data_IF_210358423931
#
_entry.id   IF_210358423931
#
_cell.length_a   1.000
_cell.length_b   1.000
_cell.length_c   1.000
_cell.angle_alpha   90.00
_cell.angle_beta   90.00
_cell.angle_gamma   90.00
#
_symmetry.space_group_name_H-M   'P 1'
#
loop_
_entity.id
_entity.type
_entity.pdbx_description
1 polymer ?
#
# COMPACT_ATOMS: atom_id res chain seq x y z
N UNK A 1 20.84 30.64 62.55
CA UNK A 1 19.52 29.07 62.04
C UNK A 1 19.95 28.98 60.28
N UNK A 2 20.68 28.47 59.96
CA UNK A 2 21.33 29.09 58.25
C UNK A 2 21.59 27.22 57.59
N UNK A 3 21.61 26.45 58.67
CA UNK A 3 21.47 24.76 57.70
C UNK A 3 21.10 24.85 56.97
N UNK A 4 19.99 25.10 56.42
CA UNK A 4 18.86 24.78 55.60
C UNK A 4 19.14 25.44 54.12
N UNK A 5 19.65 26.37 53.90
CA UNK A 5 20.04 27.18 53.26
C UNK A 5 20.92 26.20 52.03
N UNK A 6 22.04 26.20 52.72
CA UNK A 6 23.33 25.99 51.97
C UNK A 6 22.83 24.41 51.30
N UNK A 7 21.38 24.15 52.14
CA UNK A 7 21.68 22.22 51.12
C UNK A 7 20.92 22.34 49.88
N UNK A 8 19.59 23.38 50.18
CA UNK A 8 18.81 23.68 48.90
C UNK A 8 20.35 24.26 47.64
N UNK A 9 20.86 25.23 47.71
CA UNK A 9 21.90 25.42 46.68
C UNK A 9 22.57 24.42 46.55
N UNK A 10 23.31 23.60 47.10
CA UNK A 10 24.23 22.44 47.03
C UNK A 10 22.98 21.42 46.30
N UNK A 11 21.71 21.39 46.01
CA UNK A 11 21.40 20.71 45.83
C UNK A 11 20.99 21.27 44.24
N UNK A 12 20.42 22.41 44.16
CA UNK A 12 20.18 23.33 42.72
C UNK A 12 22.25 22.98 41.67
N UNK A 13 23.24 23.19 42.49
CA UNK A 13 24.31 22.98 41.96
C UNK A 13 24.80 21.53 41.39
N UNK A 14 23.78 20.57 41.94
CA UNK A 14 24.43 19.26 41.82
C UNK A 14 23.19 18.75 40.46
N UNK A 15 21.92 19.35 40.70
CA UNK A 15 21.39 19.42 39.68
C UNK A 15 21.82 20.16 37.98
N UNK A 16 22.24 21.03 37.84
CA UNK A 16 23.09 21.97 37.41
C UNK A 16 24.34 21.25 36.29
N UNK A 17 24.91 20.69 37.28
CA UNK A 17 26.17 19.61 36.88
C UNK A 17 25.40 18.52 36.51
N UNK A 18 24.78 17.72 36.99
CA UNK A 18 24.29 16.66 36.05
C UNK A 18 23.50 16.76 34.78
N UNK A 19 22.96 17.90 35.20
CA UNK A 19 22.14 18.36 33.67
C UNK A 19 23.40 18.62 32.69
N UNK A 20 24.30 19.51 32.83
CA UNK A 20 25.59 19.85 32.11
C UNK A 20 25.93 18.53 31.66
N UNK A 21 26.51 17.69 32.52
CA UNK A 21 27.04 16.21 32.24
C UNK A 21 26.37 15.25 30.79
N UNK A 22 25.10 15.75 31.22
CA UNK A 22 23.95 14.46 30.30
C UNK A 22 23.98 15.32 29.31
N UNK A 23 24.04 16.37 29.43
CA UNK A 23 23.82 18.00 28.12
C UNK A 23 24.64 17.04 27.03
N UNK A 24 25.57 17.16 27.61
CA UNK A 24 27.25 16.36 26.83
C UNK A 24 27.14 15.08 25.98
N UNK A 25 26.37 14.23 27.12
CA UNK A 25 26.51 12.90 26.44
C UNK A 25 25.04 12.59 25.74
N UNK A 26 24.11 13.76 25.57
CA UNK A 26 22.82 13.37 25.11
C UNK A 26 22.65 13.55 23.02
N UNK A 27 23.02 12.33 22.22
CA UNK A 27 23.28 12.51 21.21
C UNK A 27 22.63 13.48 20.65
N UNK A 28 23.14 14.50 19.72
CA UNK A 28 22.79 15.48 19.34
C UNK A 28 21.19 15.32 18.59
N UNK A 29 20.04 15.80 18.57
CA UNK A 29 18.55 15.62 18.37
C UNK A 29 19.09 15.52 16.63
N UNK A 30 19.48 14.82 15.82
CA UNK A 30 19.60 14.03 14.17
C UNK A 30 18.67 14.99 13.46
N UNK A 31 19.18 16.53 13.40
CA UNK A 31 18.03 16.93 12.33
C UNK A 31 17.85 16.43 10.86
N UNK A 32 16.76 15.42 10.98
CA UNK A 32 16.40 14.66 10.35
C UNK A 32 16.21 14.87 8.80
N UNK A 33 17.07 15.26 7.92
CA UNK A 33 16.70 15.84 6.78
C UNK A 33 14.95 15.91 6.02
N UNK A 34 14.35 16.65 5.54
CA UNK A 34 13.07 17.08 4.89
C UNK A 34 13.00 15.66 4.74
N UNK A 35 13.93 15.33 3.70
CA UNK A 35 13.76 14.00 2.74
C UNK A 35 13.69 12.59 3.22
N UNK A 36 14.35 12.80 4.75
CA UNK A 36 13.84 11.51 5.29
C UNK A 36 12.86 11.45 6.34
N UNK A 37 11.91 12.36 6.19
CA UNK A 37 10.96 12.36 7.00
C UNK A 37 9.78 12.32 5.70
N UNK A 38 10.16 12.70 4.45
CA UNK A 38 8.93 12.74 3.63
C UNK A 38 9.20 11.00 2.70
N UNK A 39 10.25 10.29 2.75
CA UNK A 39 10.60 9.02 2.47
C UNK A 39 10.07 8.16 3.03
N UNK A 40 9.78 7.88 3.97
CA UNK A 40 8.73 7.14 4.70
C UNK A 40 7.34 6.59 4.76
N UNK A 41 6.78 8.20 4.41
CA UNK A 41 5.06 8.20 3.67
C UNK A 41 5.23 8.15 2.12
N UNK A 42 5.98 8.32 1.38
CA UNK A 42 6.27 8.35 0.09
C UNK A 42 6.64 6.74 -0.39
N UNK A 43 7.46 6.12 0.90
CA UNK A 43 7.70 4.73 0.45
C UNK A 43 6.04 3.88 0.95
N UNK A 44 5.07 4.27 2.05
CA UNK A 44 4.15 3.83 2.09
C UNK A 44 2.93 3.75 0.75
N UNK A 45 3.33 5.33 -0.01
CA UNK A 45 2.50 4.77 -1.01
C UNK A 45 3.16 4.51 -2.50
N UNK A 46 4.27 4.31 -2.65
CA UNK A 46 4.96 3.55 -3.69
C UNK A 46 4.64 2.06 -3.50
N UNK A 47 3.97 1.60 -2.44
CA UNK A 47 4.10 0.38 -1.57
C UNK A 47 2.65 -0.25 -2.22
N UNK A 48 1.97 1.29 -1.90
CA UNK A 48 0.29 0.92 -2.39
C UNK A 48 0.46 0.79 -4.51
N UNK A 49 1.09 2.11 -4.52
CA UNK A 49 0.85 1.95 -6.16
C UNK A 49 1.78 0.55 -6.71
N UNK A 50 2.24 0.29 -6.23
CA UNK A 50 2.82 -1.39 -6.28
C UNK A 50 1.90 -2.54 -6.94
N UNK A 51 0.98 -2.44 -5.85
CA UNK A 51 0.03 -3.27 -5.56
C UNK A 51 -0.88 -3.33 -6.66
N UNK A 52 -0.99 -1.66 -7.10
CA UNK A 52 -2.27 -1.62 -8.02
C UNK A 52 -2.14 -1.99 -9.38
N UNK A 53 -0.12 -1.78 -9.68
CA UNK A 53 0.26 -2.20 -10.42
C UNK A 53 0.60 -4.02 -11.13
N UNK A 54 0.26 -4.42 -9.76
CA UNK A 54 0.76 -5.75 -10.18
C UNK A 54 -0.51 -6.63 -10.81
N UNK A 55 -1.84 -5.97 -10.12
CA UNK A 55 -2.84 -6.63 -10.52
C UNK A 55 -3.18 -6.27 -12.23
N UNK A 56 -2.90 -4.71 -12.30
CA UNK A 56 -3.19 -4.39 -13.73
C UNK A 56 -2.27 -5.61 -14.91
N UNK A 57 -0.76 -5.63 -14.48
CA UNK A 57 -0.03 -6.87 -14.93
C UNK A 57 -0.79 -8.23 -15.01
N UNK A 58 -1.14 -8.38 -13.52
CA UNK A 58 -2.33 -10.01 -13.70
C UNK A 58 -2.82 -9.86 -14.52
N UNK A 59 -3.71 -8.94 -14.38
CA UNK A 59 -4.89 -9.08 -15.51
C UNK A 59 -4.50 -9.42 -17.23
N UNK A 60 -3.34 -8.60 -16.74
CA UNK A 60 -2.49 -7.85 -18.84
C UNK A 60 -2.24 -9.57 -18.91
N UNK A 61 -1.34 -10.27 -17.90
CA UNK A 61 -1.08 -12.28 -18.47
C UNK A 61 -2.13 -12.69 -18.33
N UNK A 62 -3.02 -12.84 -17.47
CA UNK A 62 -4.11 -13.74 -18.11
C UNK A 62 -5.13 -13.49 -19.14
N UNK A 63 -5.62 -12.32 -19.38
CA UNK A 63 -5.69 -11.85 -20.59
C UNK A 63 -4.81 -12.34 -22.04
N UNK A 64 -3.55 -12.67 -21.82
CA UNK A 64 -2.83 -13.13 -23.06
C UNK A 64 -2.70 -14.57 -23.04
N UNK A 65 -2.29 -15.01 -21.67
CA UNK A 65 -2.30 -16.59 -21.74
C UNK A 65 -3.57 -17.13 -21.67
N UNK A 66 -5.26 -16.78 -21.06
CA UNK A 66 -6.25 -17.94 -21.15
C UNK A 66 -7.36 -16.80 -22.43
N UNK A 67 -7.30 -15.25 -22.52
CA UNK A 67 -8.44 -14.86 -23.12
C UNK A 67 -9.39 -14.29 -23.00
N UNK A 68 -10.48 -13.83 -23.28
CA UNK A 68 -11.76 -13.77 -22.70
C UNK A 68 -12.63 -15.01 -21.61
N UNK A 69 -12.83 -14.65 -20.30
CA UNK A 69 -13.33 -15.72 -20.07
C UNK A 69 -14.90 -16.33 -20.27
N UNK A 70 -15.44 -17.41 -19.90
CA UNK A 70 -16.32 -17.65 -19.84
C UNK A 70 -17.40 -17.61 -18.61
N UNK A 71 -18.58 -17.13 -19.51
CA UNK A 71 -19.83 -16.39 -18.53
C UNK A 71 -20.34 -17.69 -17.71
N UNK A 72 -20.45 -17.19 -15.98
CA UNK A 72 -20.98 -18.34 -15.25
C UNK A 72 -19.60 -19.31 -14.53
N UNK A 73 -18.22 -18.60 -15.06
CA UNK A 73 -17.20 -19.06 -13.74
C UNK A 73 -16.11 -17.91 -13.43
N UNK A 74 -17.11 -16.29 -13.15
CA UNK A 74 -16.84 -15.20 -13.22
C UNK A 74 -15.82 -14.89 -11.81
N UNK A 75 -16.15 -16.11 -10.99
CA UNK A 75 -15.53 -15.94 -9.65
C UNK A 75 -14.48 -16.59 -9.65
N UNK A 76 -14.04 -17.67 -10.37
CA UNK A 76 -12.41 -18.52 -10.54
C UNK A 76 -11.67 -18.04 -11.02
N UNK A 77 -11.76 -16.45 -11.74
CA UNK A 77 -10.68 -15.43 -12.51
C UNK A 77 -10.46 -14.99 -11.56
N UNK A 78 -11.26 -14.53 -10.51
CA UNK A 78 -10.99 -13.35 -9.10
C UNK A 78 -9.65 -14.51 -8.35
N UNK A 79 -10.18 -15.44 -8.19
CA UNK A 79 -9.15 -16.25 -7.13
C UNK A 79 -7.88 -16.41 -8.09
N UNK A 80 -8.12 -16.48 -9.43
CA UNK A 80 -6.54 -16.39 -10.32
C UNK A 80 -6.20 -15.57 -10.32
N UNK A 81 -6.26 -14.11 -10.54
CA UNK A 81 -5.79 -12.96 -10.39
C UNK A 81 -5.26 -12.47 -8.92
N UNK A 82 -6.20 -12.82 -7.88
CA UNK A 82 -5.61 -12.68 -6.57
C UNK A 82 -4.66 -13.33 -6.23
N UNK A 83 -4.42 -14.65 -6.66
CA UNK A 83 -3.01 -15.96 -6.75
C UNK A 83 -1.63 -15.03 -7.35
N UNK A 84 -2.28 -14.74 -8.54
CA UNK A 84 -1.11 -13.83 -9.38
C UNK A 84 -0.85 -12.80 -8.50
N UNK A 85 -1.78 -12.32 -8.45
CA UNK A 85 -0.86 -10.80 -7.62
C UNK A 85 -0.60 -11.24 -6.65
N UNK A 86 -1.15 -11.75 -5.80
CA UNK A 86 -0.67 -12.20 -4.58
C UNK A 86 0.98 -12.85 -4.72
N UNK A 87 0.95 -13.92 -5.63
CA UNK A 87 2.55 -13.90 -6.07
C UNK A 87 3.48 -12.95 -6.58
N UNK A 88 3.01 -12.41 -7.10
CA UNK A 88 3.67 -10.82 -7.32
C UNK A 88 3.86 -10.07 -6.27
N UNK A 89 3.18 -9.88 -5.71
CA UNK A 89 3.14 -9.20 -4.14
C UNK A 89 4.40 -10.08 -3.46
N UNK A 90 3.91 -11.27 -2.96
CA UNK A 90 5.32 -11.97 -2.00
C UNK A 90 6.44 -12.00 -3.04
N UNK A 91 6.85 -12.11 -4.57
CA UNK A 91 8.06 -11.83 -5.41
C UNK A 91 9.07 -10.56 -4.99
N UNK A 92 8.30 -9.26 -5.25
CA UNK A 92 8.92 -7.97 -4.59
C UNK A 92 9.05 -8.26 -3.27
N UNK A 93 8.02 -8.56 -2.24
CA UNK A 93 9.04 -8.90 -0.80
C UNK A 93 10.13 -9.75 -1.05
N UNK A 94 10.51 -10.90 -1.13
CA UNK A 94 10.86 -11.37 -1.22
C UNK A 94 12.88 -10.74 -2.06
N UNK A 95 12.22 -9.74 -3.06
CA UNK A 95 13.37 -9.32 -3.40
C UNK A 95 13.77 -7.95 -3.13
N UNK A 96 13.12 -7.50 -1.80
CA UNK A 96 13.10 -6.71 -1.63
C UNK A 96 14.02 -6.78 -0.19
N UNK A 97 14.55 -7.50 -0.09
CA UNK A 97 15.32 -7.68 1.35
C UNK A 97 14.96 -7.47 2.79
N UNK A 98 13.17 -7.90 3.08
CA UNK A 98 12.72 -7.72 4.00
C UNK A 98 12.69 -6.26 4.96
N UNK A 99 12.95 -5.11 3.88
CA UNK A 99 13.04 -3.68 4.54
C UNK A 99 11.22 -3.32 4.21
N UNK A 100 10.82 -3.99 3.19
CA UNK A 100 9.53 -3.68 2.85
C UNK A 100 8.47 -4.62 3.75
N UNK A 101 9.02 -5.44 5.00
CA UNK A 101 7.67 -5.77 5.33
C UNK A 101 6.58 -4.69 6.20
N UNK A 102 7.15 -3.79 6.69
CA UNK A 102 6.22 -2.48 7.04
C UNK A 102 5.27 -2.15 5.97
N UNK A 103 5.92 -2.69 5.04
CA UNK A 103 4.93 -1.94 3.64
C UNK A 103 4.35 -3.03 3.18
N UNK A 104 4.66 -4.24 3.20
CA UNK A 104 3.38 -4.95 2.64
C UNK A 104 1.91 -4.97 2.97
N UNK A 105 1.54 -4.77 4.42
CA UNK A 105 0.50 -4.20 4.60
C UNK A 105 -0.18 -3.24 3.33
N UNK A 106 0.42 -2.34 2.85
CA UNK A 106 0.07 -1.45 1.85
C UNK A 106 -0.11 -1.82 0.68
N UNK A 107 1.04 -2.57 0.51
CA UNK A 107 0.78 -3.19 -1.00
C UNK A 107 -0.29 -4.04 -1.61
N UNK A 108 -0.36 -4.84 -0.58
CA UNK A 108 -1.70 -6.23 0.29
C UNK A 108 -2.97 -5.40 -0.60
N UNK A 109 -2.78 -3.93 0.52
CA UNK A 109 -4.15 -3.37 0.53
C UNK A 109 -4.10 -2.65 -0.77
N UNK A 110 -3.25 -2.15 -1.64
CA UNK A 110 -3.13 -1.81 -2.96
C UNK A 110 -3.81 -2.52 -4.32
N UNK A 111 -3.41 -3.89 -3.81
CA UNK A 111 -3.63 -5.25 -4.24
C UNK A 111 -5.33 -5.54 -4.69
N UNK A 112 -5.91 -5.14 -2.93
CA UNK A 112 -7.17 -6.18 -2.83
C UNK A 112 -8.21 -4.79 -3.24
N UNK A 113 -7.85 -3.64 -3.12
CA UNK A 113 -8.72 -2.70 -3.38
C UNK A 113 -8.79 -2.34 -4.99
N UNK A 114 -7.79 -2.36 -5.89
CA UNK A 114 -7.81 -2.35 -7.20
C UNK A 114 -8.27 -4.08 -7.87
N UNK A 115 -8.00 -5.16 -7.24
CA UNK A 115 -8.90 -6.02 -7.82
C UNK A 115 -10.01 -6.08 -7.86
N UNK A 116 -10.98 -5.87 -6.55
CA UNK A 116 -12.44 -5.66 -6.61
C UNK A 116 -13.19 -4.18 -6.83
N UNK A 117 -11.80 -3.54 -7.41
CA UNK A 117 -12.65 -1.96 -7.83
C UNK A 117 -12.06 -1.49 -9.42
N UNK A 118 -11.00 -2.83 -10.18
CA UNK A 118 -10.94 -2.91 -11.39
C UNK A 118 -11.66 -2.29 -12.32
N UNK A 119 -12.80 -2.79 -12.75
CA UNK A 119 -14.03 -2.92 -13.63
C UNK A 119 -14.18 -1.25 -13.42
N UNK A 120 -14.12 -0.69 -12.17
CA UNK A 120 -14.89 0.83 -12.42
C UNK A 120 -13.75 1.40 -13.40
N UNK A 121 -12.57 1.62 -13.45
CA UNK A 121 -11.64 2.10 -14.87
C UNK A 121 -12.33 1.61 -15.92
N UNK A 122 -12.57 0.20 -15.92
CA UNK A 122 -13.11 -0.15 -17.50
C UNK A 122 -13.74 0.39 -17.88
N UNK A 123 -14.94 0.92 -16.77
CA UNK A 123 -16.22 1.78 -17.33
C UNK A 123 -16.20 3.00 -17.12
N UNK A 124 -15.17 3.27 -16.89
CA UNK A 124 -14.34 5.20 -16.93
C UNK A 124 -13.97 5.30 -17.92
N UNK A 125 -13.12 4.78 -18.35
CA UNK A 125 -12.47 4.28 -19.62
C UNK A 125 -12.21 3.28 -21.27
N UNK A 126 -13.70 3.12 -21.12
CA UNK A 126 -13.49 1.57 -22.00
C UNK A 126 -12.80 1.18 -23.41
N UNK A 127 -12.61 3.02 -23.49
CA UNK A 127 -11.93 3.01 -25.40
C UNK A 127 -10.14 2.58 -25.10
N UNK A 128 -9.75 2.81 -23.76
CA UNK A 128 -8.49 2.40 -23.36
C UNK A 128 -8.19 1.19 -23.23
N UNK A 129 -9.06 0.75 -22.76
CA UNK A 129 -9.46 -0.49 -21.83
C UNK A 129 -9.70 -1.61 -23.27
N UNK A 130 -10.53 -1.16 -24.32
CA UNK A 130 -11.25 -1.73 -25.69
C UNK A 130 -9.58 -2.13 -26.55
N UNK A 131 -8.80 -0.91 -26.52
CA UNK A 131 -7.07 -0.72 -27.31
C UNK A 131 -6.26 -1.89 -26.33
N UNK A 132 -6.55 -2.42 -25.35
CA UNK A 132 -5.75 -3.32 -24.80
C UNK A 132 -5.94 -4.48 -24.73
N UNK A 133 -7.21 -4.72 -24.39
CA UNK A 133 -7.94 -6.34 -24.17
C UNK A 133 -8.52 -6.25 -25.51
N UNK A 134 -9.23 -5.98 -26.51
CA UNK A 134 -10.45 -6.18 -27.38
C UNK A 134 -11.49 -5.26 -26.57
N UNK A 135 -12.49 -5.22 -27.77
CA UNK A 135 -13.87 -4.96 -27.37
C UNK A 135 -14.91 -6.11 -26.45
N UNK A 136 -14.83 -7.21 -27.01
CA UNK A 136 -15.26 -8.80 -26.18
C UNK A 136 -15.08 -8.45 -24.87
N UNK A 137 -13.76 -7.92 -24.55
CA UNK A 137 -13.45 -8.21 -23.25
C UNK A 137 -13.88 -7.51 -22.29
N UNK A 138 -14.20 -6.22 -22.91
CA UNK A 138 -14.55 -4.65 -22.06
C UNK A 138 -16.13 -4.84 -22.07
N UNK A 139 -16.69 -5.77 -22.81
CA UNK A 139 -18.29 -5.75 -23.16
C UNK A 139 -18.36 -6.89 -22.12
N UNK A 140 -17.72 -7.92 -22.06
CA UNK A 140 -18.02 -9.44 -20.90
C UNK A 140 -17.50 -8.61 -19.32
N UNK A 141 -16.26 -7.24 -19.07
CA UNK A 141 -16.45 -7.20 -17.75
C UNK A 141 -17.52 -5.90 -17.66
N UNK A 142 -18.33 -5.17 -18.35
CA UNK A 142 -19.45 -4.27 -18.47
C UNK A 142 -20.84 -5.55 -17.72
N UNK A 143 -20.76 -6.53 -18.36
CA UNK A 143 -21.96 -7.33 -18.53
C UNK A 143 -22.13 -7.95 -17.30
N UNK A 144 -20.82 -8.45 -16.24
CA UNK A 144 -20.15 -8.79 -15.13
C UNK A 144 -20.44 -7.69 -14.10
N UNK A 145 -20.37 -7.16 -14.56
CA UNK A 145 -20.07 -5.75 -12.78
C UNK A 145 -21.28 -4.50 -13.59
N UNK A 146 -20.88 -3.58 -12.02
CA UNK A 146 -21.91 -2.35 -12.48
C UNK A 146 -21.01 -1.44 -11.93
N UNK A 147 -20.76 -0.09 -12.87
CA UNK A 147 -20.15 1.40 -12.19
C UNK A 147 -20.13 1.76 -10.98
N UNK A 148 -19.61 2.02 -10.52
CA UNK A 148 -19.13 2.65 -9.03
C UNK A 148 -19.48 1.78 -7.90
N UNK A 149 -18.41 0.83 -7.94
CA UNK A 149 -19.43 -0.99 -7.03
C UNK A 149 -17.87 -1.67 -7.05
N UNK A 150 -17.96 -2.24 -5.72
CA UNK A 150 -17.40 -3.20 -5.75
C UNK A 150 -18.00 -4.87 -6.35
N UNK A 151 -17.01 -5.32 -6.84
CA UNK A 151 -17.25 -6.86 -7.10
C UNK A 151 -16.81 -7.53 -6.61
N UNK A 152 -17.45 -8.13 -5.18
CA UNK A 152 -16.61 -9.18 -4.70
C UNK A 152 -17.54 -10.80 -4.95
N UNK A 153 -16.11 -11.34 -5.77
CA UNK A 153 -16.57 -12.84 -6.31
C UNK A 153 -17.96 -13.16 -6.84
N UNK A 154 -18.21 -11.60 -7.63
CA UNK A 154 -19.83 -11.92 -8.25
C UNK A 154 -20.73 -11.56 -7.84
N UNK A 155 -20.56 -10.89 -6.48
CA UNK A 155 -21.39 -10.07 -5.56
C UNK A 155 -21.34 -8.24 -5.70
N UNK A 156 -22.07 -7.71 -6.51
CA UNK A 156 -21.99 -6.42 -6.21
C UNK A 156 -22.48 -5.62 -5.46
N UNK A 157 -21.16 -4.67 -4.88
CA UNK A 157 -21.73 -3.90 -3.46
C UNK A 157 -21.74 -1.89 -4.07
N UNK A 158 -22.90 -1.40 -4.13
CA UNK A 158 -22.49 -0.28 -4.87
C UNK A 158 -21.74 1.03 -3.94
N UNK A 159 -21.30 1.39 -4.02
CA UNK A 159 -20.61 2.93 -3.27
C UNK A 159 -21.81 3.79 -2.96
N UNK A 160 -22.35 3.74 -2.25
CA UNK A 160 -23.64 4.61 -1.81
C UNK A 160 -24.08 6.20 -1.85
#
# INVERSE_FOLDING_TARGET
>A
MDTKSNSFEDRVARIKKRSAENTHKSPMPRTESIWQRLGYPAAFLGAFLLGVFAVFLSRLIQYQSVGIPVPGKVGTQDFVSLGLAGGACIMVMLFLKGKLREFAGALTVGALVTTFSYHNFVWKYPVFFELVYGEDWVEFVKDTTEPSSLNLFGTILPFG
#
